data_IF_571355315782
#
_entry.id   IF_571355315782
#
_cell.length_a   1.000
_cell.length_b   1.000
_cell.length_c   1.000
_cell.angle_alpha   90.00
_cell.angle_beta   90.00
_cell.angle_gamma   90.00
#
_symmetry.space_group_name_H-M   'P 1'
#
loop_
_entity.id
_entity.type
_entity.pdbx_description
1 polymer ?
#
# COMPACT_ATOMS: atom_id res chain seq x y z
N UNK A 1 -28.96 49.64 18.76
CA UNK A 1 -28.00 48.39 18.00
C UNK A 1 -27.80 47.58 19.17
N UNK A 2 -28.77 46.60 18.63
CA UNK A 2 -28.44 44.93 19.23
C UNK A 2 -27.17 44.53 18.29
N UNK A 3 -26.15 43.96 19.48
CA UNK A 3 -25.02 43.05 19.56
C UNK A 3 -25.18 41.70 19.18
N UNK A 4 -25.78 41.52 18.15
CA UNK A 4 -25.80 39.96 17.87
C UNK A 4 -24.35 39.23 18.62
N UNK A 5 -24.54 38.60 19.98
CA UNK A 5 -23.26 38.18 20.19
C UNK A 5 -22.82 36.43 21.18
N UNK A 6 -23.97 36.16 19.97
CA UNK A 6 -23.85 34.41 20.53
C UNK A 6 -22.67 33.79 18.77
N UNK A 7 -21.61 33.96 19.17
CA UNK A 7 -20.78 33.11 18.62
C UNK A 7 -20.60 32.05 19.54
N UNK A 8 -21.64 31.20 19.55
CA UNK A 8 -21.34 30.36 20.40
C UNK A 8 -20.23 29.11 21.00
N UNK A 9 -20.22 28.93 21.91
CA UNK A 9 -18.94 27.85 22.63
C UNK A 9 -18.04 26.80 21.41
N UNK A 10 -18.72 26.49 20.67
CA UNK A 10 -17.77 25.18 20.04
C UNK A 10 -17.03 26.30 18.74
N UNK A 11 -17.39 27.54 18.69
CA UNK A 11 -17.08 28.15 17.76
C UNK A 11 -15.49 28.60 17.92
N UNK A 12 -15.75 29.11 19.35
CA UNK A 12 -14.53 30.09 19.83
C UNK A 12 -14.10 28.30 20.59
N UNK A 13 -14.53 27.60 20.90
CA UNK A 13 -13.10 25.95 21.05
C UNK A 13 -12.27 25.63 19.83
N UNK A 14 -12.93 26.08 18.60
CA UNK A 14 -11.88 25.43 17.51
C UNK A 14 -11.21 26.41 17.43
N UNK A 15 -11.65 28.10 17.25
CA UNK A 15 -10.48 29.48 17.03
C UNK A 15 -9.23 29.40 18.04
N UNK A 16 -9.91 28.57 19.38
CA UNK A 16 -8.62 28.39 19.91
C UNK A 16 -7.71 26.98 20.30
N UNK A 17 -8.82 26.24 19.89
CA UNK A 17 -7.36 24.75 19.68
C UNK A 17 -6.52 24.99 18.68
N UNK A 18 -5.35 25.01 19.50
CA UNK A 18 -3.67 25.18 18.77
C UNK A 18 -3.24 23.81 18.62
N UNK A 19 -3.30 23.36 17.27
CA UNK A 19 -2.52 21.64 17.66
C UNK A 19 -1.20 21.93 17.45
N UNK A 20 -0.60 21.47 18.33
CA UNK A 20 1.32 21.72 18.74
C UNK A 20 1.77 20.60 17.99
N UNK A 21 1.67 20.14 16.53
CA UNK A 21 1.80 18.83 16.07
C UNK A 21 3.12 20.00 14.94
N UNK A 22 2.68 21.10 14.42
CA UNK A 22 2.90 21.89 13.23
C UNK A 22 4.84 21.70 12.88
N UNK A 23 5.55 21.35 14.04
CA UNK A 23 6.96 22.23 13.73
C UNK A 23 7.78 20.43 13.61
N UNK A 24 7.06 19.33 13.32
CA UNK A 24 7.85 18.13 12.57
C UNK A 24 7.34 17.51 11.99
N UNK A 25 8.31 17.71 10.66
CA UNK A 25 8.49 17.31 9.42
C UNK A 25 7.83 15.78 8.99
N UNK A 26 8.25 15.08 10.21
CA UNK A 26 7.43 13.66 10.01
C UNK A 26 5.54 13.81 10.63
N UNK A 27 5.46 14.69 11.48
CA UNK A 27 3.61 14.63 12.02
C UNK A 27 3.18 15.41 10.66
N UNK A 28 3.73 16.25 10.23
CA UNK A 28 3.03 17.15 8.91
C UNK A 28 3.05 16.07 7.91
N UNK A 29 3.42 14.96 7.68
CA UNK A 29 3.79 13.64 7.06
C UNK A 29 2.40 12.88 6.97
N UNK A 30 1.77 12.41 8.73
CA UNK A 30 0.99 11.98 9.18
C UNK A 30 0.09 12.74 8.86
N UNK A 31 -0.04 13.73 9.46
CA UNK A 31 -1.51 14.83 8.88
C UNK A 31 -1.94 14.56 7.42
N UNK A 32 -0.94 15.03 6.63
CA UNK A 32 -1.76 14.62 5.35
C UNK A 32 -2.15 13.12 5.12
N UNK A 33 -1.99 12.30 5.84
CA UNK A 33 -2.66 10.85 5.35
C UNK A 33 -3.18 10.50 6.52
N UNK A 34 -4.01 11.46 7.51
CA UNK A 34 -5.01 11.37 8.48
C UNK A 34 -5.85 10.78 7.95
N UNK A 35 -6.98 9.70 8.34
CA UNK A 35 -8.11 9.28 8.06
C UNK A 35 -9.13 9.19 9.52
N UNK A 36 -10.60 10.30 8.89
CA UNK A 36 -11.55 10.02 9.52
C UNK A 36 -12.54 9.32 9.58
N UNK A 37 -13.39 9.30 10.68
CA UNK A 37 -14.11 8.11 11.11
C UNK A 37 -15.45 8.50 10.84
N UNK A 38 -15.98 7.98 9.75
CA UNK A 38 -17.18 8.22 8.95
C UNK A 38 -18.41 7.52 9.71
N UNK A 39 -18.54 8.38 10.45
CA UNK A 39 -20.07 7.80 11.64
C UNK A 39 -21.11 7.04 11.10
N UNK A 40 -21.42 7.44 9.52
CA UNK A 40 -22.24 6.54 8.81
C UNK A 40 -21.85 5.18 8.08
N UNK A 41 -21.00 5.40 7.44
CA UNK A 41 -20.30 4.07 7.28
C UNK A 41 -19.33 3.04 8.45
N UNK A 42 -19.10 3.69 9.35
CA UNK A 42 -18.42 3.22 10.39
C UNK A 42 -17.17 2.20 10.24
N UNK A 43 -16.23 3.53 9.73
CA UNK A 43 -15.06 3.25 9.14
C UNK A 43 -14.24 3.93 8.63
N UNK A 44 -12.67 4.11 8.85
CA UNK A 44 -12.05 5.34 8.58
C UNK A 44 -11.83 5.48 7.06
N UNK A 45 -12.43 6.91 7.08
CA UNK A 45 -12.05 6.96 5.44
C UNK A 45 -11.06 8.16 5.61
N UNK A 46 -9.96 8.06 4.18
CA UNK A 46 -9.13 9.23 4.27
C UNK A 46 -10.07 10.43 3.27
N UNK A 47 -9.97 11.42 3.97
CA UNK A 47 -10.09 13.18 3.79
C UNK A 47 -9.41 13.20 2.37
N UNK A 48 -9.37 12.72 1.29
CA UNK A 48 -8.82 13.04 0.38
C UNK A 48 -9.56 13.32 -0.56
N UNK A 49 -9.42 14.87 -1.15
CA UNK A 49 -9.78 15.49 -2.51
C UNK A 49 -9.43 14.92 -3.39
N UNK A 50 -8.02 13.81 -3.54
CA UNK A 50 -7.72 13.04 -4.77
C UNK A 50 -8.29 11.39 -4.52
N UNK A 51 -9.41 10.73 -5.57
CA UNK A 51 -9.87 9.74 -5.68
C UNK A 51 -8.92 8.30 -4.80
N UNK A 52 -9.03 8.06 -4.14
CA UNK A 52 -8.35 6.78 -3.67
C UNK A 52 -8.26 5.49 -4.34
N UNK A 53 -8.40 5.77 -5.64
CA UNK A 53 -7.82 4.99 -6.48
C UNK A 53 -7.05 5.23 -7.84
N UNK A 54 -6.40 6.50 -7.80
CA UNK A 54 -5.00 7.17 -8.87
C UNK A 54 -3.87 5.47 -8.42
N UNK A 55 -3.92 4.83 -8.16
CA UNK A 55 -2.83 3.54 -8.68
C UNK A 55 -2.86 3.35 -10.12
N UNK A 56 -1.03 3.98 -10.18
CA UNK A 56 -0.48 4.14 -11.74
C UNK A 56 0.03 3.21 -11.94
N UNK A 57 -0.32 2.40 -13.67
CA UNK A 57 0.72 1.81 -14.05
C UNK A 57 1.35 1.86 -14.63
N UNK A 58 2.45 1.53 -14.59
CA UNK A 58 4.08 1.89 -16.09
C UNK A 58 3.67 1.27 -17.06
N UNK A 59 3.83 1.63 -18.25
CA UNK A 59 2.85 0.75 -19.72
C UNK A 59 4.63 0.70 -20.33
N UNK A 60 4.45 -0.14 -21.07
CA UNK A 60 5.32 -0.47 -22.06
C UNK A 60 6.75 0.66 -22.35
N UNK A 61 6.02 1.48 -22.98
CA UNK A 61 6.79 2.76 -23.47
C UNK A 61 7.43 3.52 -22.38
N UNK A 62 6.78 3.48 -21.21
CA UNK A 62 7.59 4.01 -19.83
C UNK A 62 6.62 5.03 -19.13
N UNK A 63 5.50 5.28 -19.81
CA UNK A 63 4.66 6.45 -19.33
C UNK A 63 3.55 5.99 -18.09
N UNK A 64 3.28 6.94 -17.25
CA UNK A 64 2.55 6.67 -15.82
C UNK A 64 0.69 6.15 -16.73
N UNK A 65 0.12 5.67 -16.85
CA UNK A 65 -0.74 5.33 -16.97
C UNK A 65 -1.96 5.18 -15.75
N UNK A 66 -3.35 5.83 -15.77
CA UNK A 66 -4.42 5.16 -14.29
C UNK A 66 -4.57 3.39 -14.33
N UNK A 67 -4.68 2.91 -13.93
CA UNK A 67 -4.75 1.36 -13.48
C UNK A 67 -5.72 1.12 -13.63
N UNK A 68 -7.18 1.80 -14.01
CA UNK A 68 -8.08 2.27 -14.56
C UNK A 68 -8.26 1.28 -15.89
N UNK A 69 -7.16 1.58 -16.66
CA UNK A 69 -6.94 1.20 -18.30
C UNK A 69 -6.84 -0.22 -17.96
N UNK A 70 -5.96 -0.77 -17.32
CA UNK A 70 -5.95 -2.34 -17.44
C UNK A 70 -6.52 -3.05 -16.38
N UNK A 71 -7.90 -2.69 -16.22
CA UNK A 71 -8.86 -2.66 -15.10
C UNK A 71 -9.91 -4.08 -15.31
N UNK A 72 -9.66 -4.74 -16.59
CA UNK A 72 -10.02 -5.48 -17.00
C UNK A 72 -11.41 -5.90 -17.09
N UNK A 73 -11.99 -4.27 -17.23
CA UNK A 73 -13.23 -4.57 -17.31
C UNK A 73 -14.26 -4.80 -18.90
N UNK A 74 -13.38 -4.50 -19.69
CA UNK A 74 -13.53 -5.08 -21.03
C UNK A 74 -14.13 -6.35 -21.31
N UNK A 75 -12.83 -7.15 -20.89
CA UNK A 75 -13.38 -8.85 -20.60
C UNK A 75 -13.99 -9.04 -19.78
N UNK A 76 -14.49 -8.10 -18.79
CA UNK A 76 -15.74 -8.77 -17.64
C UNK A 76 -16.71 -8.25 -18.65
N UNK A 77 -17.03 -7.26 -19.71
CA UNK A 77 -18.16 -7.10 -19.81
C UNK A 77 -18.53 -7.92 -21.40
N UNK A 78 -17.31 -8.58 -22.07
CA UNK A 78 -17.17 -9.24 -23.29
C UNK A 78 -17.82 -10.88 -22.33
N UNK A 79 -17.21 -11.39 -21.26
CA UNK A 79 -17.77 -12.59 -20.83
C UNK A 79 -19.12 -12.00 -20.04
N UNK A 80 -19.97 -11.10 -19.44
CA UNK A 80 -21.00 -10.99 -19.47
C UNK A 80 -21.82 -11.02 -20.51
N UNK A 81 -21.97 -10.97 -21.58
CA UNK A 81 -22.68 -10.01 -22.66
C UNK A 81 -22.10 -11.66 -23.61
N UNK A 82 -21.29 -13.03 -23.21
CA UNK A 82 -21.47 -14.02 -23.90
C UNK A 82 -20.85 -14.44 -25.11
N UNK A 83 -20.01 -12.65 -25.98
CA UNK A 83 -19.79 -12.67 -27.20
C UNK A 83 -19.01 -13.49 -27.03
N UNK A 84 -17.68 -14.23 -26.17
CA UNK A 84 -16.20 -14.97 -26.92
C UNK A 84 -16.88 -16.30 -26.56
N UNK A 85 -18.17 -16.80 -26.25
CA UNK A 85 -18.53 -18.17 -26.58
C UNK A 85 -19.15 -18.66 -28.13
N UNK A 86 -19.49 -17.48 -28.56
CA UNK A 86 -19.94 -17.82 -30.08
C UNK A 86 -19.14 -17.80 -31.49
N UNK A 87 -17.94 -17.93 -30.84
CA UNK A 87 -16.91 -17.79 -31.87
C UNK A 87 -15.93 -19.19 -31.72
N UNK A 88 -15.86 -20.11 -30.54
CA UNK A 88 -14.95 -21.57 -30.31
C UNK A 88 -15.89 -22.60 -30.55
N UNK A 89 -17.22 -22.22 -31.20
CA UNK A 89 -18.08 -23.75 -31.82
C UNK A 89 -18.09 -23.88 -33.17
N UNK A 90 -17.04 -23.22 -33.98
CA UNK A 90 -16.88 -23.55 -35.24
C UNK A 90 -15.56 -24.66 -35.50
N UNK A 91 -14.52 -25.18 -34.94
CA UNK A 91 -13.73 -25.96 -35.25
C UNK A 91 -14.04 -27.39 -34.25
N UNK A 92 -15.25 -27.70 -34.66
CA UNK A 92 -14.87 -29.67 -34.45
C UNK A 92 -14.53 -30.15 -35.79
N UNK A 93 -13.33 -30.56 -36.00
CA UNK A 93 -12.74 -31.60 -37.41
C UNK A 93 -11.83 -32.12 -36.39
N UNK A 94 -12.41 -33.70 -36.79
CA UNK A 94 -11.28 -34.51 -35.79
C UNK A 94 -9.65 -34.63 -36.45
N UNK A 95 -8.78 -34.49 -35.20
CA UNK A 95 -7.78 -35.88 -35.58
C UNK A 95 -6.85 -36.25 -34.28
N UNK A 96 -7.76 -37.67 -33.62
CA UNK A 96 -6.75 -38.11 -32.83
C UNK A 96 -5.56 -38.67 -33.44
N UNK A 97 -4.53 -38.30 -33.44
CA UNK A 97 -3.06 -39.03 -33.36
C UNK A 97 -1.76 -38.85 -32.91
N UNK A 98 -1.81 -39.81 -31.71
CA UNK A 98 -0.39 -39.97 -31.14
C UNK A 98 0.25 -38.55 -31.41
N UNK A 99 1.05 -38.12 -30.49
CA UNK A 99 2.43 -37.59 -30.11
C UNK A 99 2.58 -37.19 -28.77
N UNK A 100 2.89 -38.19 -27.98
CA UNK A 100 3.59 -38.43 -26.71
C UNK A 100 4.95 -37.77 -26.59
N UNK A 101 5.11 -36.36 -26.39
CA UNK A 101 6.30 -35.48 -26.39
C UNK A 101 6.48 -35.08 -25.15
N UNK A 102 6.90 -36.11 -24.17
CA UNK A 102 7.23 -35.92 -23.23
C UNK A 102 8.89 -35.01 -22.88
N UNK A 103 9.08 -33.84 -22.82
CA UNK A 103 9.94 -33.27 -22.84
C UNK A 103 9.92 -31.99 -22.44
N UNK A 104 10.01 -31.53 -20.94
CA UNK A 104 11.26 -30.36 -20.28
C UNK A 104 10.88 -30.80 -18.57
N UNK A 105 11.59 -31.56 -18.34
CA UNK A 105 12.08 -31.64 -16.87
C UNK A 105 13.38 -29.84 -16.96
N UNK A 106 13.81 -29.81 -16.09
CA UNK A 106 14.49 -28.54 -15.66
C UNK A 106 13.81 -27.34 -16.20
N UNK A 107 13.07 -26.36 -15.25
CA UNK A 107 13.97 -25.98 -14.23
C UNK A 107 13.40 -25.15 -12.99
N UNK A 108 13.29 -26.04 -11.30
CA UNK A 108 13.53 -25.11 -9.83
C UNK A 108 13.39 -26.15 -9.00
N UNK A 109 14.53 -26.77 -9.49
CA UNK A 109 15.65 -27.25 -7.86
C UNK A 109 16.33 -26.35 -6.98
N UNK A 110 15.73 -25.01 -6.59
CA UNK A 110 16.69 -24.22 -6.09
C UNK A 110 15.61 -23.88 -4.83
N UNK A 111 14.93 -25.03 -4.01
CA UNK A 111 14.45 -24.87 -2.81
C UNK A 111 14.76 -26.05 -1.96
N UNK A 112 16.12 -26.33 -2.58
CA UNK A 112 16.59 -27.36 -1.01
C UNK A 112 17.58 -26.86 -0.18
N UNK A 113 17.11 -25.44 0.21
CA UNK A 113 18.24 -24.95 1.65
C UNK A 113 17.33 -24.47 2.76
N UNK A 114 16.10 -24.67 2.90
CA UNK A 114 15.38 -24.16 3.87
C UNK A 114 14.08 -24.70 4.90
N UNK A 115 14.46 -26.01 4.78
CA UNK A 115 13.64 -26.80 5.55
C UNK A 115 14.48 -27.57 6.84
N UNK A 116 15.14 -26.82 7.67
CA UNK A 116 15.51 -27.58 8.99
C UNK A 116 15.38 -26.72 10.02
N UNK A 117 13.99 -25.97 9.81
CA UNK A 117 13.77 -25.75 11.18
C UNK A 117 12.35 -26.69 11.22
N UNK A 118 12.67 -27.64 11.95
CA UNK A 118 11.72 -28.39 12.54
C UNK A 118 10.25 -27.99 13.60
N UNK A 119 10.00 -27.26 12.50
CA UNK A 119 8.29 -26.45 13.44
C UNK A 119 8.18 -27.59 14.45
N UNK A 120 8.50 -26.95 15.83
CA UNK A 120 7.97 -27.71 16.88
C UNK A 120 6.42 -27.98 17.16
N UNK A 121 5.81 -29.29 17.40
CA UNK A 121 3.78 -29.24 17.27
C UNK A 121 3.48 -27.96 18.12
N UNK A 122 2.78 -26.75 16.79
CA UNK A 122 1.81 -25.94 17.26
C UNK A 122 1.09 -25.91 18.55
N UNK A 123 2.04 -25.67 19.46
CA UNK A 123 1.48 -25.79 20.79
C UNK A 123 1.54 -23.85 20.80
N UNK A 124 -0.04 -23.92 20.47
CA UNK A 124 -0.64 -21.90 20.00
C UNK A 124 -0.39 -21.88 21.77
N UNK A 125 0.64 -21.30 22.03
CA UNK A 125 1.11 -20.65 23.10
C UNK A 125 -0.28 -19.18 23.36
N UNK A 126 -1.04 -19.46 23.88
CA UNK A 126 -1.42 -18.56 24.08
C UNK A 126 -1.03 -17.43 24.30
N UNK A 127 -0.92 -16.08 23.39
CA UNK A 127 -0.38 -14.69 23.54
C UNK A 127 -1.12 -14.02 24.89
N UNK A 128 -0.46 -13.94 25.20
CA UNK A 128 -0.61 -12.24 26.42
C UNK A 128 -0.78 -11.26 25.34
N UNK A 129 -2.42 -11.27 25.37
CA UNK A 129 -2.79 -9.88 24.86
C UNK A 129 -1.97 -8.28 25.24
N UNK A 130 -1.58 -8.28 26.78
CA UNK A 130 -0.22 -7.66 27.59
C UNK A 130 1.23 -8.19 26.85
N UNK A 131 1.89 -7.15 26.76
CA UNK A 131 3.39 -7.45 26.25
C UNK A 131 3.99 -7.16 27.43
N UNK A 132 4.55 -8.06 28.01
CA UNK A 132 5.71 -8.08 29.23
C UNK A 132 6.59 -6.84 29.04
N UNK A 133 7.31 -6.54 29.61
CA UNK A 133 8.13 -5.77 29.73
C UNK A 133 9.42 -5.80 29.17
N UNK A 134 10.10 -6.74 29.00
CA UNK A 134 11.45 -7.29 28.23
C UNK A 134 10.75 -7.25 26.59
N UNK A 135 9.54 -7.35 26.59
CA UNK A 135 9.10 -7.27 24.95
C UNK A 135 8.76 -6.06 24.34
N UNK A 136 8.34 -5.03 25.25
CA UNK A 136 8.35 -3.90 25.30
C UNK A 136 9.87 -3.00 25.16
N UNK A 137 10.53 -3.23 26.16
CA UNK A 137 12.27 -2.83 25.68
C UNK A 137 12.81 -2.92 24.33
N UNK A 138 12.23 -4.23 23.95
CA UNK A 138 13.15 -5.16 22.78
C UNK A 138 12.36 -4.24 21.88
N UNK A 139 11.36 -4.43 21.62
CA UNK A 139 10.46 -3.22 20.76
C UNK A 139 10.83 -1.82 20.74
N UNK A 140 11.25 -1.30 21.44
CA UNK A 140 11.68 -0.13 21.50
C UNK A 140 12.67 0.30 21.22
N UNK A 141 13.77 -0.29 21.11
CA UNK A 141 15.61 -0.60 20.60
C UNK A 141 15.49 -1.02 19.47
N UNK A 142 14.50 -1.95 18.74
CA UNK A 142 14.34 -2.17 17.65
C UNK A 142 13.32 -0.79 16.75
N UNK A 143 12.58 -0.56 17.02
CA UNK A 143 12.14 0.93 16.59
C UNK A 143 13.11 2.12 16.66
N UNK A 144 13.86 1.98 17.53
CA UNK A 144 14.75 3.51 17.56
C UNK A 144 15.64 3.26 16.84
N UNK A 145 16.19 1.80 16.71
CA UNK A 145 17.09 1.88 15.37
C UNK A 145 16.81 1.74 13.85
N UNK A 146 15.69 1.14 13.56
CA UNK A 146 14.72 1.52 12.55
C UNK A 146 14.67 2.65 12.49
N UNK A 147 14.39 4.10 12.93
CA UNK A 147 14.10 5.06 13.19
C UNK A 147 15.35 6.27 12.92
N UNK A 148 16.28 5.76 13.83
CA UNK A 148 17.75 6.23 13.50
C UNK A 148 18.50 5.83 12.02
N UNK A 149 18.08 4.65 11.85
CA UNK A 149 18.34 4.15 10.28
C UNK A 149 17.74 4.78 9.20
N UNK A 150 16.58 5.17 9.28
CA UNK A 150 15.37 6.26 8.88
C UNK A 150 16.00 7.54 8.24
N UNK A 151 16.20 8.10 9.47
CA UNK A 151 16.97 9.57 9.25
C UNK A 151 18.15 9.42 8.93
N UNK A 152 19.17 8.77 9.12
CA UNK A 152 20.26 8.92 8.43
C UNK A 152 20.18 8.69 6.89
N UNK A 153 19.50 7.41 5.94
CA UNK A 153 19.01 7.91 5.05
C UNK A 153 17.80 8.51 4.59
N UNK A 154 17.73 9.28 4.77
CA UNK A 154 16.94 11.14 4.47
C UNK A 154 18.08 11.65 4.52
N UNK A 155 18.96 12.02 5.46
CA UNK A 155 19.56 12.67 5.18
C UNK A 155 20.85 12.83 3.67
N UNK A 156 21.00 11.65 4.03
CA UNK A 156 21.96 11.05 2.59
C UNK A 156 21.29 11.64 1.60
N UNK A 157 19.75 11.09 1.38
CA UNK A 157 18.97 11.68 -0.25
C UNK A 157 19.40 12.94 0.04
N UNK A 158 18.75 13.63 0.92
CA UNK A 158 18.92 15.40 0.94
C UNK A 158 19.92 15.69 0.08
N UNK A 159 21.12 15.00 1.04
CA UNK A 159 22.37 15.84 0.29
C UNK A 159 23.09 15.20 -0.91
N UNK A 160 22.31 13.72 -1.70
CA UNK A 160 22.67 13.58 -2.78
C UNK A 160 21.56 14.85 -3.97
N UNK A 161 20.08 14.81 -3.28
CA UNK A 161 19.77 15.51 -4.17
C UNK A 161 20.17 17.24 -4.14
N UNK A 162 20.92 18.04 -3.22
CA UNK A 162 21.21 19.37 -3.54
C UNK A 162 22.22 19.05 -4.20
N UNK A 163 23.66 17.67 -4.08
CA UNK A 163 24.61 17.93 -5.20
C UNK A 163 24.17 17.87 -6.62
N UNK A 164 23.24 17.10 -6.75
CA UNK A 164 22.43 16.47 -8.34
C UNK A 164 21.83 18.10 -8.75
N UNK A 165 21.23 18.67 -7.79
CA UNK A 165 20.79 20.08 -8.64
C UNK A 165 21.69 20.97 -8.91
N UNK A 166 22.72 21.46 -8.20
CA UNK A 166 24.30 22.09 -8.67
C UNK A 166 24.40 21.72 -10.13
N UNK A 167 24.69 20.57 -10.41
CA UNK A 167 25.20 19.72 -11.66
C UNK A 167 24.44 19.93 -12.85
N UNK A 168 23.09 20.75 -12.51
CA UNK A 168 22.20 20.35 -13.70
C UNK A 168 21.98 22.18 -13.86
N UNK A 169 22.53 22.97 -12.93
CA UNK A 169 22.77 24.68 -13.57
C UNK A 169 23.92 25.05 -13.78
N UNK A 170 24.93 24.06 -14.22
CA UNK A 170 26.40 24.39 -14.59
C UNK A 170 26.84 23.74 -15.91
#
# INVERSE_FOLDING_TARGET
LAVNGDRGFGADLMANTIEMCADDVTEMHKQENRKKWDRKRKRFVAESSEHPSKKRVRTEDGTYVPATYRSGRYEKWQSKQKIGYRNEDNNSDDNDNDKASRNKQQFNNRSRGRDRNKKMPNVVVKRSELKNPDQILKQRRKKESIRAYQSHRRDENLKKKTGRSNKQRS
#
